data_IF_529761304670
#
_entry.id   IF_529761304670
#
_cell.length_a   1.000
_cell.length_b   1.000
_cell.length_c   1.000
_cell.angle_alpha   90.00
_cell.angle_beta   90.00
_cell.angle_gamma   90.00
#
_symmetry.space_group_name_H-M   'P 1'
#
loop_
_entity.id
_entity.type
_entity.pdbx_description
1 polymer ?
#
# COMPACT_ATOMS: atom_id res chain seq x y z
N UNK A 1 -57.24 18.44 -19.71
CA UNK A 1 -55.13 18.29 -19.93
C UNK A 1 -54.84 18.89 -19.01
N UNK A 2 -54.48 18.72 -18.01
CA UNK A 2 -53.63 19.16 -16.93
C UNK A 2 -52.10 18.49 -16.58
N UNK A 3 -51.08 19.26 -17.19
CA UNK A 3 -49.81 18.31 -17.31
C UNK A 3 -49.21 18.75 -16.34
N UNK A 4 -49.23 17.98 -15.03
CA UNK A 4 -48.16 17.89 -14.34
C UNK A 4 -46.38 18.31 -14.57
N UNK A 5 -46.39 19.28 -14.40
CA UNK A 5 -44.72 19.62 -14.50
C UNK A 5 -43.93 18.76 -13.19
N UNK A 6 -42.94 17.93 -13.44
CA UNK A 6 -41.79 17.60 -12.62
C UNK A 6 -41.06 18.15 -11.93
N UNK A 7 -41.32 18.51 -10.75
CA UNK A 7 -40.38 19.28 -10.05
C UNK A 7 -38.51 18.84 -10.60
N UNK A 8 -38.06 19.62 -10.26
CA UNK A 8 -36.38 19.21 -10.46
C UNK A 8 -35.80 18.51 -9.15
N UNK A 9 -35.05 17.54 -9.68
CA UNK A 9 -34.54 17.04 -8.56
C UNK A 9 -33.67 17.27 -7.50
N UNK A 10 -33.72 17.69 -6.15
CA UNK A 10 -32.84 18.32 -5.24
C UNK A 10 -31.59 18.00 -5.79
N UNK A 11 -30.67 18.94 -5.78
CA UNK A 11 -29.09 19.53 -5.28
C UNK A 11 -28.64 18.97 -4.33
N UNK A 12 -27.48 17.23 -4.95
CA UNK A 12 -26.73 16.74 -3.30
C UNK A 12 -26.48 17.95 -2.69
N UNK A 13 -26.50 18.21 -1.49
CA UNK A 13 -26.01 18.89 -0.73
C UNK A 13 -24.13 18.83 -0.41
N UNK A 14 -23.57 19.64 -0.78
CA UNK A 14 -22.12 19.29 -0.30
C UNK A 14 -21.66 18.70 0.50
N UNK A 15 -21.33 17.67 1.06
CA UNK A 15 -20.98 16.92 2.36
C UNK A 15 -19.97 17.73 2.67
N UNK A 16 -19.88 17.78 4.20
CA UNK A 16 -18.86 17.69 5.50
C UNK A 16 -17.15 17.29 4.46
N UNK A 17 -17.22 16.27 3.93
CA UNK A 17 -15.94 15.38 3.79
C UNK A 17 -15.59 16.26 2.60
N UNK A 18 -16.64 16.57 2.03
CA UNK A 18 -16.06 17.69 0.46
C UNK A 18 -16.06 18.95 0.59
N UNK A 19 -16.10 19.65 1.67
CA UNK A 19 -15.75 20.93 1.91
C UNK A 19 -14.12 20.68 2.79
N UNK A 20 -14.01 19.76 3.64
CA UNK A 20 -12.71 19.31 4.33
C UNK A 20 -11.67 19.02 2.98
N UNK A 21 -11.90 18.63 2.22
CA UNK A 21 -10.69 17.56 0.84
C UNK A 21 -10.59 18.89 0.30
N UNK A 22 -11.34 20.33 -0.04
CA UNK A 22 -11.37 21.11 -1.15
C UNK A 22 -10.43 22.40 0.31
N UNK A 23 -10.67 22.15 1.60
CA UNK A 23 -9.75 22.43 2.31
C UNK A 23 -8.38 22.77 2.61
N UNK A 24 -8.15 21.27 2.64
CA UNK A 24 -6.73 20.33 2.79
C UNK A 24 -5.93 20.85 1.21
N UNK A 25 -6.49 20.61 -0.10
CA UNK A 25 -6.28 21.10 -0.98
C UNK A 25 -5.42 22.41 -0.93
N UNK A 26 -6.00 23.23 -1.08
CA UNK A 26 -6.13 24.87 -0.59
C UNK A 26 -5.04 25.03 0.53
N UNK A 27 -4.59 24.22 1.51
CA UNK A 27 -3.45 24.33 2.48
C UNK A 27 -2.46 23.48 1.64
N UNK A 28 -2.40 22.22 0.95
CA UNK A 28 -1.34 22.01 0.04
C UNK A 28 -0.50 22.61 -1.03
N UNK A 29 -1.75 23.33 -1.46
CA UNK A 29 -1.15 24.10 -2.46
C UNK A 29 -0.65 25.89 -2.10
N UNK A 30 -1.14 26.09 -0.73
CA UNK A 30 -0.09 27.05 0.06
C UNK A 30 1.11 26.71 0.16
N UNK A 31 1.32 25.21 0.98
CA UNK A 31 2.61 24.90 1.18
C UNK A 31 3.47 24.73 -0.16
N UNK A 32 2.71 24.09 -1.48
CA UNK A 32 3.41 23.93 -2.28
C UNK A 32 3.91 25.40 -3.19
N UNK A 33 3.23 26.35 -3.19
CA UNK A 33 3.26 27.33 -3.18
C UNK A 33 5.02 27.93 -2.28
N UNK A 34 5.14 27.48 -1.27
CA UNK A 34 6.26 27.62 -0.49
C UNK A 34 7.51 26.56 -1.00
N UNK A 35 7.74 25.84 -1.98
CA UNK A 35 8.96 25.46 -2.75
C UNK A 35 8.66 23.65 -2.61
N UNK A 36 7.76 23.27 -2.02
CA UNK A 36 7.88 21.85 -1.15
C UNK A 36 7.69 20.50 -2.69
N UNK A 37 6.92 21.00 -3.66
CA UNK A 37 6.47 20.28 -4.72
C UNK A 37 7.49 20.34 -5.31
N UNK A 38 8.15 21.36 -6.13
CA UNK A 38 9.57 21.40 -6.66
C UNK A 38 10.57 20.68 -6.21
N UNK A 39 10.95 20.94 -4.47
CA UNK A 39 11.86 20.03 -3.92
C UNK A 39 11.38 18.13 -3.72
N UNK A 40 10.33 18.36 -3.79
CA UNK A 40 10.15 16.57 -3.83
C UNK A 40 10.37 16.12 -5.50
N UNK A 41 9.79 16.77 -6.02
CA UNK A 41 10.12 16.13 -7.72
C UNK A 41 11.66 16.11 -7.99
N UNK A 42 12.32 17.04 -7.39
CA UNK A 42 14.12 17.57 -8.49
C UNK A 42 14.76 15.81 -6.64
N UNK A 43 13.91 16.02 -5.48
CA UNK A 43 14.79 14.88 -4.67
C UNK A 43 14.08 13.44 -5.39
N UNK A 44 13.14 13.10 -5.97
CA UNK A 44 12.70 11.78 -6.57
C UNK A 44 13.62 11.66 -7.39
N UNK A 45 13.63 12.74 -8.61
CA UNK A 45 15.19 12.43 -9.52
C UNK A 45 15.89 12.44 -9.39
N UNK A 46 16.45 13.18 -8.12
CA UNK A 46 18.05 12.97 -7.50
C UNK A 46 17.93 11.54 -7.16
N UNK A 47 17.21 11.18 -6.52
CA UNK A 47 17.16 9.69 -5.48
C UNK A 47 16.65 8.36 -6.83
N UNK A 48 16.60 8.70 -8.03
CA UNK A 48 16.02 7.63 -8.52
C UNK A 48 17.46 7.68 -10.01
N UNK A 49 17.57 9.04 -10.07
CA UNK A 49 18.52 8.93 -11.24
C UNK A 49 19.93 8.09 -10.90
N UNK A 50 20.69 8.06 -9.83
CA UNK A 50 21.51 8.60 -9.22
C UNK A 50 22.16 6.94 -8.70
N UNK A 51 21.14 5.62 -8.23
CA UNK A 51 21.20 4.07 -7.82
C UNK A 51 21.51 3.72 -9.42
N UNK A 52 20.55 4.15 -10.38
CA UNK A 52 20.58 3.60 -11.67
C UNK A 52 22.34 3.84 -12.45
N UNK A 53 22.24 5.15 -12.34
CA UNK A 53 23.48 5.20 -12.23
C UNK A 53 24.87 4.51 -12.12
N UNK A 54 24.81 4.51 -10.40
CA UNK A 54 25.65 3.34 -9.90
C UNK A 54 25.95 2.51 -10.37
N UNK A 55 24.76 1.57 -10.76
CA UNK A 55 24.05 0.20 -10.97
C UNK A 55 25.16 0.50 -12.56
N UNK A 56 24.78 0.97 -13.25
CA UNK A 56 25.29 1.27 -14.71
C UNK A 56 26.57 1.46 -14.92
N UNK A 57 27.40 2.23 -14.16
CA UNK A 57 28.77 1.73 -13.54
C UNK A 57 29.62 0.38 -13.08
N UNK A 58 28.65 0.22 -12.03
CA UNK A 58 28.65 -0.74 -11.30
C UNK A 58 28.71 -1.99 -12.50
N UNK A 59 28.00 -2.05 -13.38
CA UNK A 59 27.64 -2.94 -14.48
C UNK A 59 28.44 -3.02 -15.47
N UNK A 60 29.27 -2.14 -16.23
CA UNK A 60 29.72 -2.14 -17.27
C UNK A 60 31.08 -2.59 -17.34
N UNK A 61 31.77 -3.42 -16.21
CA UNK A 61 33.31 -4.52 -16.10
C UNK A 61 32.21 -6.10 -16.66
N UNK A 62 31.22 -5.84 -16.56
CA UNK A 62 30.17 -7.60 -17.20
C UNK A 62 29.28 -6.77 -18.42
N UNK A 63 29.83 -5.95 -18.86
CA UNK A 63 29.26 -6.03 -20.47
C UNK A 63 27.67 -5.24 -20.52
N UNK A 64 27.40 -5.49 -21.57
CA UNK A 64 25.86 -4.93 -22.30
C UNK A 64 24.70 -5.54 -21.19
N UNK A 65 25.08 -6.98 -20.83
CA UNK A 65 23.97 -7.67 -20.13
C UNK A 65 24.12 -6.79 -18.54
N UNK A 66 24.86 -6.28 -18.06
CA UNK A 66 24.83 -5.36 -16.35
C UNK A 66 24.49 -4.16 -16.64
N UNK A 67 24.34 -3.89 -18.24
CA UNK A 67 23.70 -2.73 -18.16
C UNK A 67 22.39 -2.44 -18.76
N UNK A 68 21.74 -3.63 -19.12
CA UNK A 68 20.32 -4.00 -19.65
C UNK A 68 19.80 -4.50 -18.52
N UNK A 69 20.44 -4.49 -17.23
CA UNK A 69 19.38 -5.32 -15.85
C UNK A 69 18.55 -3.74 -15.57
N UNK A 70 19.63 -2.68 -15.48
CA UNK A 70 18.54 -1.85 -14.96
C UNK A 70 17.78 -1.15 -15.86
N UNK A 71 17.48 -1.32 -16.98
CA UNK A 71 16.65 -0.60 -18.00
C UNK A 71 15.14 -1.34 -17.30
N UNK A 72 14.80 -2.15 -16.96
CA UNK A 72 13.17 -2.46 -16.48
C UNK A 72 12.71 -1.85 -15.11
N UNK A 73 13.41 -1.48 -14.28
CA UNK A 73 13.40 -1.17 -12.93
C UNK A 73 13.59 0.86 -13.31
N UNK A 74 14.40 1.14 -13.71
CA UNK A 74 14.43 2.21 -14.72
C UNK A 74 13.13 2.95 -15.23
N UNK A 75 12.64 1.86 -16.49
CA UNK A 75 11.18 1.72 -16.77
C UNK A 75 10.18 1.95 -15.54
N UNK A 76 9.61 0.90 -15.13
CA UNK A 76 9.06 1.08 -14.32
C UNK A 76 8.64 1.89 -13.11
N UNK A 77 10.38 2.39 -12.18
CA UNK A 77 10.11 3.76 -11.76
C UNK A 77 9.86 4.77 -12.71
N UNK A 78 10.05 5.03 -13.82
CA UNK A 78 9.76 6.14 -14.54
C UNK A 78 8.30 5.92 -14.65
N UNK A 79 7.86 4.68 -15.42
CA UNK A 79 6.46 4.72 -15.20
C UNK A 79 5.69 5.63 -14.81
N UNK A 80 5.85 5.16 -13.02
CA UNK A 80 5.05 5.32 -12.11
C UNK A 80 5.22 6.61 -11.72
N UNK A 81 6.53 7.37 -11.27
CA UNK A 81 6.86 8.28 -11.03
C UNK A 81 6.44 9.39 -12.27
N UNK A 82 6.07 9.25 -13.55
CA UNK A 82 5.25 9.72 -14.28
C UNK A 82 3.92 9.84 -13.95
N UNK A 83 3.43 8.44 -13.88
CA UNK A 83 1.87 8.97 -13.56
C UNK A 83 1.86 9.62 -12.14
N UNK A 84 2.68 9.43 -11.11
CA UNK A 84 2.44 10.30 -10.15
C UNK A 84 2.33 11.71 -10.23
N UNK A 85 3.68 12.36 -10.92
CA UNK A 85 3.80 13.84 -11.24
C UNK A 85 2.73 14.38 -12.39
N UNK A 86 2.32 13.56 -13.20
CA UNK A 86 1.17 13.73 -14.04
C UNK A 86 0.13 14.35 -12.81
N UNK A 87 -0.24 13.23 -12.17
CA UNK A 87 -1.64 13.31 -10.88
C UNK A 87 -0.95 14.51 -10.77
N UNK A 88 0.19 14.63 -9.53
CA UNK A 88 0.42 16.05 -8.79
C UNK A 88 0.17 17.32 -9.30
N UNK A 89 0.87 17.30 -10.92
CA UNK A 89 0.46 18.24 -11.62
C UNK A 89 -0.66 18.71 -12.57
N UNK A 90 -1.67 17.97 -12.58
CA UNK A 90 -2.88 17.95 -12.93
C UNK A 90 -3.62 18.02 -11.67
N UNK A 91 -3.40 17.95 -10.75
CA UNK A 91 -3.98 18.36 -9.14
C UNK A 91 -3.19 19.57 -9.03
N UNK A 92 -1.80 19.78 -9.18
CA UNK A 92 -1.47 21.12 -8.72
C UNK A 92 -2.19 22.41 -10.28
N UNK A 93 -2.31 21.79 -11.06
CA UNK A 93 -2.51 22.86 -11.76
C UNK A 93 -4.13 23.33 -11.72
N UNK A 94 -4.83 22.09 -11.46
CA UNK A 94 -6.54 22.28 -11.13
C UNK A 94 -6.50 23.28 -9.80
N UNK A 95 -5.81 22.68 -9.24
CA UNK A 95 -5.57 23.92 -7.15
C UNK A 95 -5.10 24.96 -7.99
N UNK A 96 -4.02 25.45 -8.46
CA UNK A 96 -3.51 26.74 -8.92
C UNK A 96 -4.43 27.62 -9.57
N UNK A 97 -5.65 26.64 -11.03
CA UNK A 97 -6.47 27.15 -11.48
C UNK A 97 -8.09 27.16 -10.50
N UNK A 98 -8.10 26.41 -9.65
CA UNK A 98 -8.96 26.33 -8.53
C UNK A 98 -8.85 27.57 -7.05
N UNK A 99 -7.58 27.93 -6.72
CA UNK A 99 -7.83 28.43 -5.72
C UNK A 99 -8.63 30.10 -5.98
N UNK A 100 -8.31 30.27 -7.63
CA UNK A 100 -9.62 31.25 -7.61
C UNK A 100 -10.86 30.97 -8.36
N UNK A 101 -10.54 29.71 -8.47
CA UNK A 101 -12.68 29.23 -8.87
C UNK A 101 -12.99 28.47 -7.47
N UNK A 102 -12.44 27.72 -6.87
CA UNK A 102 -12.84 27.20 -5.40
C UNK A 102 -13.44 28.37 -4.71
N UNK A 103 -12.81 29.22 -4.38
CA UNK A 103 -13.65 30.40 -3.67
C UNK A 103 -14.99 30.35 -4.19
N UNK A 104 -15.17 30.68 -5.28
CA UNK A 104 -16.06 31.14 -6.19
C UNK A 104 -16.98 29.85 -6.60
N UNK A 105 -16.45 28.53 -6.46
CA UNK A 105 -16.96 27.76 -6.95
C UNK A 105 -18.02 26.08 -5.71
N UNK A 106 -17.30 26.99 -4.41
CA UNK A 106 -18.30 25.96 -3.41
C UNK A 106 -19.62 26.40 -3.37
N UNK A 107 -19.96 26.74 -5.04
CA UNK A 107 -21.56 27.35 -4.59
C UNK A 107 -21.90 26.62 -6.01
N UNK A 108 -20.74 26.46 -6.87
CA UNK A 108 -21.96 25.32 -7.68
C UNK A 108 -21.80 23.75 -7.63
N UNK A 109 -23.16 23.22 -7.73
CA UNK A 109 -23.23 21.76 -6.95
C UNK A 109 -22.42 20.43 -7.86
N UNK A 110 -21.80 20.93 -9.01
CA UNK A 110 -20.83 19.32 -9.34
C UNK A 110 -19.47 19.41 -9.16
N UNK A 111 -18.58 20.10 -8.72
CA UNK A 111 -17.55 19.83 -7.95
C UNK A 111 -17.30 18.28 -7.49
N UNK A 112 -16.94 17.36 -8.36
CA UNK A 112 -17.35 15.68 -7.85
C UNK A 112 -15.39 16.23 -7.55
N UNK A 113 -15.23 15.85 -6.02
CA UNK A 113 -13.74 16.03 -5.54
C UNK A 113 -12.84 14.72 -5.64
N UNK A 114 -11.40 15.12 -5.82
CA UNK A 114 -10.42 14.19 -5.87
C UNK A 114 -10.95 13.18 -5.55
N UNK A 115 -10.90 12.32 -4.50
CA UNK A 115 -11.05 11.04 -3.59
C UNK A 115 -12.37 10.52 -4.18
N UNK A 116 -13.24 10.90 -5.13
CA UNK A 116 -14.53 10.26 -5.40
C UNK A 116 -14.34 9.74 -6.64
N UNK A 117 -13.27 10.17 -7.65
CA UNK A 117 -12.94 9.75 -8.88
C UNK A 117 -11.68 8.58 -8.61
N UNK A 118 -11.44 7.25 -9.45
CA UNK A 118 -10.77 6.55 -8.94
C UNK A 118 -9.23 6.66 -8.99
N UNK A 119 -8.64 7.64 -10.28
CA UNK A 119 -8.05 8.15 -10.23
C UNK A 119 -7.00 9.55 -9.63
N UNK A 120 -8.41 10.06 -8.80
CA UNK A 120 -7.99 10.98 -7.65
C UNK A 120 -7.69 10.46 -6.44
N UNK A 121 -8.36 8.91 -5.92
CA UNK A 121 -8.25 8.46 -4.81
C UNK A 121 -6.90 7.52 -5.17
N UNK A 122 -6.15 7.22 -6.32
CA UNK A 122 -4.76 7.01 -6.32
C UNK A 122 -3.75 7.84 -6.18
N UNK A 123 -4.34 8.98 -6.28
CA UNK A 123 -3.42 10.47 -6.34
C UNK A 123 -3.41 10.80 -5.21
N UNK A 124 -4.37 10.68 -4.06
CA UNK A 124 -4.29 10.79 -2.66
C UNK A 124 -4.03 9.80 -2.20
N UNK A 125 -3.69 8.35 -2.67
CA UNK A 125 -3.13 7.24 -1.88
C UNK A 125 -1.49 7.42 -2.48
N UNK A 126 -1.24 7.98 -3.30
CA UNK A 126 0.38 8.95 -3.76
C UNK A 126 0.78 9.55 -2.28
N UNK A 127 -0.26 10.75 -2.25
CA UNK A 127 -0.24 12.00 -1.60
C UNK A 127 0.83 11.36 -0.08
N UNK A 128 -0.46 10.54 0.22
CA UNK A 128 -0.72 10.09 1.49
C UNK A 128 0.88 9.46 1.80
N UNK A 129 1.32 8.66 0.91
CA UNK A 129 2.21 8.08 0.67
C UNK A 129 3.71 8.69 1.13
N UNK A 130 3.85 9.75 0.49
CA UNK A 130 4.95 10.20 0.84
C UNK A 130 5.15 11.34 1.22
N UNK A 131 3.74 11.53 1.81
CA UNK A 131 3.74 13.25 2.73
C UNK A 131 2.66 12.67 4.12
N UNK A 132 2.72 11.51 4.19
CA UNK A 132 1.38 11.44 5.22
C UNK A 132 1.88 11.89 6.81
N UNK A 133 3.02 11.73 6.89
CA UNK A 133 3.47 12.32 8.13
C UNK A 133 3.23 13.95 8.13
N UNK A 134 3.92 14.38 7.32
CA UNK A 134 3.65 15.99 7.29
C UNK A 134 1.80 16.16 7.18
N UNK A 135 1.10 15.47 6.52
CA UNK A 135 -0.14 15.63 6.81
C UNK A 135 -1.24 15.77 8.19
N UNK A 136 -0.56 14.51 8.83
CA UNK A 136 -1.00 14.34 9.86
C UNK A 136 -0.45 15.74 11.60
N UNK A 137 1.24 16.51 11.00
CA UNK A 137 1.83 16.81 11.98
C UNK A 137 1.04 18.09 11.63
N UNK A 138 0.39 18.65 10.33
CA UNK A 138 -0.28 19.77 10.08
C UNK A 138 -1.83 19.51 10.33
N UNK A 139 -2.07 18.43 10.74
CA UNK A 139 -3.92 18.32 10.75
C UNK A 139 -4.48 18.71 9.51
N UNK A 140 -3.72 18.46 8.32
CA UNK A 140 -4.17 18.41 7.15
C UNK A 140 -5.78 17.14 6.92
N UNK A 141 -6.81 18.10 6.41
CA UNK A 141 -7.62 17.09 5.70
C UNK A 141 -7.64 16.43 5.20
N UNK A 142 -6.39 16.48 4.20
CA UNK A 142 -5.94 15.40 2.73
C UNK A 142 -5.32 14.22 3.48
N UNK A 143 -5.16 14.16 4.86
CA UNK A 143 -4.77 13.31 5.66
C UNK A 143 -6.11 11.94 5.15
N UNK A 144 -5.50 10.35 4.63
CA UNK A 144 -6.75 9.24 4.70
C UNK A 144 -6.74 8.84 5.90
N UNK A 145 -7.68 8.79 7.08
CA UNK A 145 -8.41 8.09 7.79
C UNK A 145 -8.96 7.15 7.49
N UNK A 146 -8.56 6.01 8.56
CA UNK A 146 -8.10 4.18 7.39
C UNK A 146 -9.97 4.06 8.02
N UNK A 147 -10.27 3.14 6.89
CA UNK A 147 -11.61 2.62 6.79
C UNK A 147 -11.85 1.62 5.43
N UNK A 148 -12.72 0.93 5.40
CA UNK A 148 -13.28 0.25 4.53
C UNK A 148 -14.07 1.14 3.21
N UNK A 149 -13.61 0.95 2.27
CA UNK A 149 -14.34 1.31 1.24
C UNK A 149 -14.57 0.86 0.02
N UNK A 150 -15.88 1.44 -0.66
CA UNK A 150 -16.38 0.17 -2.35
C UNK A 150 -16.42 1.31 -2.96
N UNK A 151 -15.09 1.77 -3.84
CA UNK A 151 -15.04 2.64 -4.56
C UNK A 151 -15.23 4.42 -3.58
N UNK A 152 -15.72 5.35 -4.28
CA UNK A 152 -15.87 6.10 -3.21
C UNK A 152 -16.33 6.36 -2.28
N UNK A 153 -16.79 5.83 -1.62
CA UNK A 153 -18.08 5.35 -0.72
C UNK A 153 -17.03 4.32 0.15
N UNK A 154 -16.93 5.03 1.80
CA UNK A 154 -16.64 4.78 2.74
C UNK A 154 -17.90 3.99 3.47
N UNK A 155 -17.72 2.77 4.17
CA UNK A 155 -18.80 1.81 4.88
C UNK A 155 -18.62 2.49 6.18
N UNK A 156 -20.01 2.44 6.82
CA UNK A 156 -20.04 2.92 8.15
C UNK A 156 -20.21 1.65 8.95
N UNK A 157 -19.57 2.04 9.93
CA UNK A 157 -18.95 0.25 10.86
C UNK A 157 -20.10 0.77 12.27
N UNK A 158 -21.73 0.50 11.63
CA UNK A 158 -22.83 0.26 12.26
C UNK A 158 -23.42 -0.59 11.76
N UNK A 159 -23.87 -1.86 12.91
CA UNK A 159 -24.69 -2.99 12.32
C UNK A 159 -26.10 -2.41 11.00
N UNK A 160 -26.57 -1.83 11.15
CA UNK A 160 -27.59 -1.53 10.49
C UNK A 160 -27.07 -0.74 9.38
N UNK A 161 -26.10 -0.09 9.28
CA UNK A 161 -25.56 0.19 7.87
C UNK A 161 -24.61 -0.44 7.15
N UNK A 162 -23.94 -1.31 7.75
CA UNK A 162 -23.43 -2.87 7.44
C UNK A 162 -23.84 -3.82 6.93
N UNK A 163 -25.60 -4.31 6.98
CA UNK A 163 -26.43 -4.48 6.94
C UNK A 163 -27.29 -4.27 5.17
N UNK A 164 -27.18 -2.57 5.60
CA UNK A 164 -27.83 -2.86 4.43
C UNK A 164 -26.76 -2.36 3.39
N UNK A 165 -25.47 -2.32 3.28
CA UNK A 165 -24.86 -1.78 2.19
C UNK A 165 -23.93 -3.65 1.87
N UNK A 166 -23.97 -4.27 2.84
CA UNK A 166 -23.57 -5.86 2.64
C UNK A 166 -24.53 -6.82 2.87
N UNK A 167 -25.72 -6.41 1.77
CA UNK A 167 -27.33 -7.42 2.13
C UNK A 167 -26.75 -9.36 2.36
N UNK A 168 -25.76 -9.23 1.84
CA UNK A 168 -25.17 -10.52 1.74
C UNK A 168 -24.24 -11.20 2.29
N UNK A 169 -23.54 -10.19 3.44
CA UNK A 169 -22.68 -10.50 4.51
C UNK A 169 -22.87 -11.76 5.09
N UNK A 170 -21.62 -12.42 5.26
CA UNK A 170 -21.38 -13.85 5.59
C UNK A 170 -20.76 -14.01 7.09
N UNK A 171 -20.46 -15.28 7.39
CA UNK A 171 -19.52 -15.39 8.30
C UNK A 171 -17.83 -15.16 8.43
N UNK A 172 -17.63 -15.08 7.27
CA UNK A 172 -16.24 -15.20 6.55
C UNK A 172 -16.18 -13.91 6.05
N UNK A 173 -14.96 -13.30 6.64
CA UNK A 173 -14.56 -11.89 5.78
C UNK A 173 -13.39 -12.07 5.30
N UNK A 174 -12.95 -11.84 4.14
CA UNK A 174 -12.40 -11.28 3.25
C UNK A 174 -11.29 -9.71 3.53
N UNK A 175 -9.92 -8.95 4.12
CA UNK A 175 -9.85 -7.86 4.21
C UNK A 175 -8.69 -7.84 3.60
N UNK A 176 -8.64 -6.65 2.27
CA UNK A 176 -8.26 -6.59 2.10
C UNK A 176 -7.06 -5.44 2.04
N UNK A 177 -5.61 -5.50 2.30
CA UNK A 177 -4.59 -4.15 2.84
C UNK A 177 -3.29 -3.61 1.92
N UNK A 178 -4.19 -2.63 0.57
CA UNK A 178 -3.01 -2.48 -0.33
C UNK A 178 -1.30 -1.92 0.55
N UNK A 179 -0.83 -1.60 -0.26
CA UNK A 179 0.87 -1.34 -0.17
C UNK A 179 0.83 0.18 -0.42
N UNK A 180 2.29 0.50 -0.07
CA UNK A 180 2.82 1.68 -0.01
C UNK A 180 2.18 2.55 -1.60
N UNK A 181 1.60 3.90 -1.14
CA UNK A 181 1.03 4.67 -2.35
C UNK A 181 0.04 4.00 -2.62
N UNK A 182 -1.00 3.08 -2.15
CA UNK A 182 -2.00 2.48 -2.85
C UNK A 182 -3.25 2.98 -2.33
N UNK A 183 -4.23 2.58 -2.72
CA UNK A 183 -5.40 2.41 -2.36
C UNK A 183 -6.00 1.31 -2.30
N UNK A 184 -7.58 1.40 -1.83
CA UNK A 184 -8.53 0.11 -2.22
C UNK A 184 -8.35 -0.31 -3.33
N UNK A 185 -8.80 0.83 -4.65
CA UNK A 185 -8.60 1.09 -6.13
C UNK A 185 -7.39 -0.27 -6.81
N UNK A 186 -6.52 -0.28 -6.25
CA UNK A 186 -5.12 -0.83 -6.36
C UNK A 186 -5.48 -2.00 -6.42
N UNK A 187 -6.42 -3.13 -5.67
CA UNK A 187 -7.00 -4.57 -5.89
C UNK A 187 -7.58 -4.70 -7.03
N UNK A 188 -8.48 -4.00 -7.55
CA UNK A 188 -9.21 -3.58 -8.46
C UNK A 188 -8.37 -3.75 -10.33
N UNK A 189 -7.46 -2.91 -10.16
CA UNK A 189 -6.56 -2.42 -10.98
C UNK A 189 -6.30 -3.95 -12.03
N UNK A 190 -6.64 -3.75 -13.34
CA UNK A 190 -6.08 -4.65 -14.01
C UNK A 190 -4.88 -4.69 -14.52
N UNK A 191 -3.84 -4.97 -14.06
CA UNK A 191 -2.08 -5.01 -14.18
C UNK A 191 -2.01 -5.54 -15.63
N UNK A 192 -2.40 -6.80 -16.09
CA UNK A 192 -2.68 -7.80 -17.04
C UNK A 192 -3.12 -7.41 -18.33
N UNK A 193 -3.71 -6.43 -18.16
CA UNK A 193 -4.50 -6.03 -19.84
C UNK A 193 -6.13 -6.77 -19.73
N UNK A 194 -5.97 -7.63 -19.27
CA UNK A 194 -7.31 -8.60 -19.77
C UNK A 194 -8.91 -7.64 -19.28
N UNK A 195 -9.93 -7.66 -20.31
CA UNK A 195 -11.01 -6.85 -20.25
C UNK A 195 -11.63 -6.88 -19.20
N UNK A 196 -11.79 -8.26 -18.82
CA UNK A 196 -12.36 -8.82 -17.31
C UNK A 196 -12.38 -9.11 -16.41
N UNK A 197 -11.03 -8.53 -15.75
CA UNK A 197 -10.80 -8.66 -14.50
C UNK A 197 -11.29 -8.70 -13.56
N UNK A 198 -12.18 -9.38 -12.68
CA UNK A 198 -12.60 -9.61 -11.39
C UNK A 198 -11.73 -9.99 -10.88
N UNK A 199 -11.87 -8.82 -9.21
CA UNK A 199 -10.95 -9.00 -8.38
C UNK A 199 -10.86 -10.14 -7.59
N UNK A 200 -10.05 -9.91 -6.43
CA UNK A 200 -9.49 -11.14 -5.80
C UNK A 200 -10.40 -11.70 -4.69
N UNK A 201 -11.40 -10.17 -4.27
CA UNK A 201 -12.38 -10.66 -3.21
C UNK A 201 -13.77 -10.80 -4.00
N UNK A 202 -13.84 -10.21 -5.49
CA UNK A 202 -14.96 -10.86 -6.07
C UNK A 202 -15.11 -12.46 -5.91
N UNK A 203 -13.86 -12.79 -6.44
CA UNK A 203 -13.70 -14.30 -6.84
C UNK A 203 -13.93 -15.05 -5.93
N UNK A 204 -13.42 -14.63 -4.27
CA UNK A 204 -13.13 -15.06 -3.05
C UNK A 204 -15.16 -15.20 -2.73
N UNK A 205 -15.75 -13.76 -2.99
CA UNK A 205 -17.12 -14.09 -2.36
C UNK A 205 -18.02 -15.65 -3.44
N UNK A 206 -17.94 -15.35 -4.62
CA UNK A 206 -18.09 -15.87 -6.00
C UNK A 206 -18.21 -18.05 -5.28
N UNK A 207 -16.38 -17.94 -5.18
CA UNK A 207 -16.25 -19.38 -5.08
C UNK A 207 -15.92 -19.81 -3.67
N UNK A 208 -15.94 -18.90 -2.24
CA UNK A 208 -15.52 -19.77 -1.34
C UNK A 208 -16.63 -19.17 -0.11
N UNK A 209 -17.60 -18.09 -0.80
CA UNK A 209 -18.62 -17.26 0.14
C UNK A 209 -17.88 -16.48 1.15
N UNK A 210 -16.33 -15.65 1.39
CA UNK A 210 -16.11 -14.37 1.84
C UNK A 210 -16.81 -13.20 1.60
N UNK A 211 -16.66 -12.56 2.51
CA UNK A 211 -17.29 -11.08 2.06
C UNK A 211 -16.52 -10.48 2.12
N UNK A 212 -15.45 -9.77 0.73
CA UNK A 212 -14.36 -9.04 0.43
C UNK A 212 -14.71 -7.52 1.35
N UNK A 213 -13.88 -7.16 2.27
CA UNK A 213 -13.69 -5.67 2.68
C UNK A 213 -12.14 -4.65 1.97
N UNK A 214 -12.25 -3.86 1.72
CA UNK A 214 -10.89 -2.90 1.11
C UNK A 214 -11.01 -2.38 2.00
N UNK A 215 -9.30 -2.06 2.93
CA UNK A 215 -8.88 -0.97 3.47
C UNK A 215 -8.42 0.25 2.11
N UNK A 216 -8.55 0.90 3.25
CA UNK A 216 -7.96 2.37 2.63
C UNK A 216 -6.97 3.23 3.68
N UNK A 217 -5.96 3.40 3.71
CA UNK A 217 -5.77 4.05 4.91
C UNK A 217 -4.14 5.02 4.26
N UNK A 218 -3.49 5.96 5.09
CA UNK A 218 -2.72 6.78 4.93
C UNK A 218 -1.22 5.70 5.08
N UNK A 219 -0.21 5.63 4.03
CA UNK A 219 0.73 4.79 4.03
C UNK A 219 1.99 5.47 4.04
N UNK A 220 1.74 6.63 4.37
CA UNK A 220 3.19 7.43 4.90
C UNK A 220 3.34 8.16 6.34
N UNK A 221 2.22 7.70 7.05
CA UNK A 221 2.65 7.06 8.54
C UNK A 221 3.18 5.88 9.10
N UNK A 222 3.66 5.64 9.82
CA UNK A 222 4.29 4.84 10.76
C UNK A 222 3.39 3.39 10.14
N UNK A 223 4.16 2.12 9.67
CA UNK A 223 4.00 0.80 10.03
C UNK A 223 2.85 0.86 10.55
N UNK A 224 3.29 0.48 12.12
CA UNK A 224 2.72 0.27 13.67
C UNK A 224 1.45 1.35 13.69
N UNK A 225 1.59 2.41 13.29
CA UNK A 225 0.43 3.34 13.53
C UNK A 225 -0.58 2.81 12.36
N UNK A 226 -0.42 2.59 11.67
CA UNK A 226 -1.47 2.09 10.45
C UNK A 226 -1.85 0.53 10.92
N UNK A 227 -0.95 -0.58 11.78
CA UNK A 227 -1.49 -1.57 11.83
C UNK A 227 -2.40 -1.06 13.15
N UNK A 228 -2.02 -0.34 14.42
CA UNK A 228 -2.76 -0.18 15.35
C UNK A 228 -4.32 0.47 15.16
N UNK A 229 -4.55 1.47 14.24
CA UNK A 229 -5.77 1.78 13.35
C UNK A 229 -6.36 0.38 12.62
N UNK A 230 -5.78 -0.54 12.08
CA UNK A 230 -6.60 -1.83 11.32
C UNK A 230 -7.15 -2.45 12.18
N UNK A 231 -6.17 -2.63 13.77
CA UNK A 231 -6.83 -4.04 14.68
C UNK A 231 -7.91 -2.75 15.00
N UNK A 232 -7.75 -1.55 15.59
CA UNK A 232 -8.81 -0.71 16.17
C UNK A 232 -10.08 -0.81 15.04
N UNK A 233 -9.98 -0.96 13.72
CA UNK A 233 -11.11 -1.04 12.55
C UNK A 233 -11.53 -2.24 13.09
N UNK A 234 -10.88 -3.55 12.78
CA UNK A 234 -11.09 -5.04 12.96
C UNK A 234 -12.51 -5.34 13.75
N UNK A 235 -11.76 -4.59 15.44
CA UNK A 235 -12.50 -4.82 16.47
C UNK A 235 -14.03 -4.26 16.41
N UNK A 236 -14.09 -3.27 15.93
CA UNK A 236 -15.30 -2.54 15.55
C UNK A 236 -16.18 -3.23 14.42
N UNK A 237 -15.12 -3.62 13.55
CA UNK A 237 -16.37 -4.39 12.67
C UNK A 237 -16.75 -5.72 13.19
N UNK A 238 -16.16 -6.74 13.95
CA UNK A 238 -16.39 -7.60 14.36
C UNK A 238 -17.93 -7.61 15.15
N UNK A 239 -18.01 -6.25 16.20
CA UNK A 239 -18.54 -6.36 17.34
C UNK A 239 -19.80 -5.47 16.27
N UNK A 240 -19.95 -4.94 14.68
CA UNK A 240 -20.98 -4.33 14.28
C UNK A 240 -21.57 -4.85 13.00
N UNK A 241 -20.68 -6.09 12.95
CA UNK A 241 -21.48 -7.26 11.59
C UNK A 241 -22.44 -7.86 12.10
N UNK A 242 -23.07 -7.45 10.04
CA UNK A 242 -24.25 -8.15 10.75
C UNK A 242 -25.13 -9.52 10.68
N UNK A 243 -23.87 -10.78 10.90
CA UNK A 243 -23.62 -12.00 11.33
C UNK A 243 -22.85 -12.21 11.98
N UNK A 244 -23.05 -13.25 13.10
CA UNK A 244 -21.81 -13.71 13.50
C UNK A 244 -20.30 -13.85 12.55
N UNK A 245 -19.38 -13.32 13.04
CA UNK A 245 -17.73 -13.89 12.28
C UNK A 245 -17.38 -14.83 12.81
N UNK A 246 -17.51 -15.85 12.21
CA UNK A 246 -16.89 -17.11 12.14
C UNK A 246 -15.28 -16.76 11.69
N UNK A 247 -14.38 -16.68 10.55
CA UNK A 247 -13.12 -16.24 10.34
C UNK A 247 -13.29 -15.04 9.51
N UNK A 248 -11.95 -14.97 9.30
CA UNK A 248 -11.15 -13.39 8.73
C UNK A 248 -9.86 -14.00 8.31
N UNK A 249 -10.14 -13.73 7.00
CA UNK A 249 -8.35 -13.85 6.32
C UNK A 249 -8.14 -12.40 5.77
N UNK A 250 -6.45 -12.32 6.49
CA UNK A 250 -6.18 -10.80 5.77
C UNK A 250 -5.15 -10.88 4.80
N UNK A 251 -5.75 -9.88 3.47
CA UNK A 251 -4.90 -10.21 2.54
C UNK A 251 -3.68 -8.89 2.57
N UNK A 252 -2.38 -8.86 2.75
CA UNK A 252 -2.06 -8.08 2.69
C UNK A 252 -0.72 -8.08 1.41
N UNK A 253 -0.66 -6.56 0.59
CA UNK A 253 -0.05 -6.48 -0.61
C UNK A 253 1.32 -5.38 -0.32
N UNK A 254 2.52 -6.04 -0.07
CA UNK A 254 3.59 -5.01 0.22
C UNK A 254 3.80 -4.91 1.37
N UNK A 255 3.25 -3.40 1.35
CA UNK A 255 3.51 -2.81 3.08
C UNK A 255 2.15 -3.47 4.16
N UNK A 256 0.95 -3.40 3.04
CA UNK A 256 0.02 -4.03 3.93
C UNK A 256 0.18 -5.56 4.52
N UNK A 257 1.31 -6.14 4.08
CA UNK A 257 1.46 -7.35 4.30
C UNK A 257 2.50 -7.13 6.21
N UNK A 258 3.04 -5.63 6.00
CA UNK A 258 3.69 -6.11 7.30
C UNK A 258 2.62 -5.28 8.28
N UNK A 259 1.29 -4.00 7.72
CA UNK A 259 0.63 -3.56 8.76
C UNK A 259 -0.35 -4.87 8.97
N UNK A 260 -0.72 -5.81 8.37
CA UNK A 260 -1.40 -7.28 8.87
C UNK A 260 -1.21 -7.87 9.97
N UNK A 261 0.47 -7.92 9.49
CA UNK A 261 1.01 -8.46 11.17
C UNK A 261 1.07 -7.78 12.10
N UNK A 262 1.56 -6.18 11.85
CA UNK A 262 1.68 -5.47 13.18
C UNK A 262 0.53 -5.35 13.72
N UNK A 263 -0.85 -5.38 13.34
CA UNK A 263 -2.18 -6.04 13.55
C UNK A 263 -2.82 -6.56 14.49
N UNK A 264 -2.42 -7.98 14.00
CA UNK A 264 -2.19 -9.30 14.50
C UNK A 264 -1.58 -9.36 15.64
N UNK A 265 0.15 -8.83 16.10
CA UNK A 265 0.52 -8.62 16.67
C UNK A 265 0.65 -7.86 18.25
N UNK A 266 -0.07 -6.94 17.55
CA UNK A 266 -1.01 -5.71 18.36
C UNK A 266 -2.08 -6.10 19.16
N UNK A 267 -2.73 -6.81 18.47
CA UNK A 267 -4.20 -7.46 18.62
C UNK A 267 -3.92 -8.37 20.10
N UNK A 268 -3.19 -9.40 19.53
CA UNK A 268 -2.61 -10.59 20.72
C UNK A 268 -2.09 -9.88 22.09
N UNK A 269 -0.99 -8.92 22.16
CA UNK A 269 -1.02 -8.54 23.09
C UNK A 269 -1.51 -7.49 23.79
N UNK A 270 -3.01 -6.69 23.15
CA UNK A 270 -3.96 -5.87 23.74
C UNK A 270 -5.24 -7.15 24.31
N UNK A 271 -5.17 -7.99 23.72
CA UNK A 271 -6.39 -9.24 24.16
C UNK A 271 -7.99 -8.92 23.52
N UNK A 272 -7.40 -8.14 21.87
CA UNK A 272 -8.62 -7.58 21.18
C UNK A 272 -9.65 -9.08 20.76
N UNK A 273 -10.47 -8.84 20.85
CA UNK A 273 -11.27 -10.22 20.21
C UNK A 273 -11.25 -10.65 18.67
N UNK A 274 -11.15 -9.76 17.89
CA UNK A 274 -10.78 -9.85 15.95
C UNK A 274 -10.01 -10.94 15.69
N UNK A 275 -8.69 -11.11 16.78
CA UNK A 275 -7.64 -11.52 16.68
C UNK A 275 -8.07 -13.18 16.77
N UNK A 276 -8.90 -13.87 17.29
CA UNK A 276 -9.01 -14.86 17.39
C UNK A 276 -10.20 -15.66 16.14
N UNK A 277 -10.50 -14.85 16.11
CA UNK A 277 -11.35 -15.08 14.40
C UNK A 277 -10.22 -15.46 13.04
N UNK A 278 -9.40 -14.43 13.08
CA UNK A 278 -8.23 -14.80 12.41
C UNK A 278 -7.40 -16.02 11.34
N UNK A 279 -7.92 -16.70 10.43
CA UNK A 279 -7.43 -18.36 10.60
C UNK A 279 -6.22 -17.99 9.67
N UNK A 280 -6.20 -16.91 8.38
CA UNK A 280 -5.13 -17.05 7.12
C UNK A 280 -4.89 -15.98 7.06
N UNK A 281 -3.44 -15.74 6.91
CA UNK A 281 -2.71 -13.73 6.58
C UNK A 281 -1.57 -14.20 5.75
N UNK A 282 -2.37 -13.98 4.48
CA UNK A 282 -1.16 -13.87 3.32
C UNK A 282 -0.40 -12.52 3.04
N UNK A 283 0.69 -12.67 2.63
CA UNK A 283 1.66 -11.53 2.68
C UNK A 283 2.30 -11.73 1.37
N UNK A 284 1.78 -10.91 0.16
CA UNK A 284 1.78 -10.94 -1.24
C UNK A 284 2.61 -9.77 -1.15
N UNK A 285 4.00 -10.18 -1.72
CA UNK A 285 5.30 -9.23 -1.72
C UNK A 285 5.82 -8.53 -0.89
N UNK A 286 5.32 -9.15 0.54
CA UNK A 286 5.63 -8.41 1.54
C UNK A 286 6.94 -7.91 2.13
N UNK A 287 7.70 -6.97 2.30
CA UNK A 287 9.20 -6.82 2.56
C UNK A 287 9.37 -7.22 3.93
N UNK A 288 9.48 -7.97 4.43
CA UNK A 288 9.62 -8.54 6.12
C UNK A 288 10.98 -8.17 6.11
N UNK A 289 12.25 -8.03 5.59
CA UNK A 289 13.33 -8.24 5.85
C UNK A 289 13.84 -6.47 4.95
N UNK A 290 13.31 -5.92 4.65
CA UNK A 290 13.16 -4.77 4.41
C UNK A 290 13.33 -4.71 2.99
N UNK A 291 13.44 -3.16 1.94
CA UNK A 291 13.47 -3.32 0.66
C UNK A 291 14.95 -2.03 0.19
N UNK A 292 14.91 -3.33 -1.25
CA UNK A 292 16.73 -2.56 -1.20
C UNK A 292 16.55 -1.49 -1.72
N UNK A 293 15.83 -0.81 -2.09
CA UNK A 293 15.17 0.44 -2.46
C UNK A 293 15.46 1.36 -1.62
N UNK A 294 14.80 1.69 -0.43
CA UNK A 294 14.63 2.07 0.73
C UNK A 294 16.34 2.18 1.26
N UNK A 295 17.29 1.23 1.61
CA UNK A 295 18.44 1.00 1.62
C UNK A 295 19.72 2.17 1.12
N UNK A 296 19.26 1.69 -0.25
CA UNK A 296 19.57 2.85 -1.48
C UNK A 296 19.85 3.77 -1.34
N UNK A 297 18.32 4.35 -0.95
CA UNK A 297 17.94 6.09 -0.38
C UNK A 297 18.77 6.33 1.22
N UNK A 298 18.53 5.60 1.91
CA UNK A 298 19.24 5.45 3.24
C UNK A 298 20.80 6.06 3.16
N UNK A 299 21.49 5.67 2.05
CA UNK A 299 23.44 5.15 1.96
C UNK A 299 23.09 6.93 1.37
N UNK A 300 22.45 7.27 0.27
CA UNK A 300 22.13 8.37 -0.37
C UNK A 300 22.20 9.37 0.56
N UNK A 301 21.27 9.70 1.38
CA UNK A 301 20.55 10.49 2.27
C UNK A 301 22.03 10.54 2.99
N UNK A 302 22.66 9.58 3.78
CA UNK A 302 23.60 9.83 4.96
C UNK A 302 24.52 10.16 3.87
N UNK A 303 25.39 9.77 2.66
CA UNK A 303 26.35 10.20 1.65
C UNK A 303 26.98 11.95 1.92
N UNK A 304 25.37 12.32 1.19
CA UNK A 304 24.92 13.39 0.93
C UNK A 304 25.14 14.26 2.12
N UNK A 305 24.17 14.02 3.27
CA UNK A 305 24.39 14.77 4.87
C UNK A 305 25.92 14.82 5.24
N UNK A 306 27.05 13.72 4.73
CA UNK A 306 28.15 14.35 5.25
C UNK A 306 29.14 15.49 4.91
N UNK A 307 28.70 16.02 3.81
CA UNK A 307 29.63 17.32 3.07
C UNK A 307 28.65 18.74 3.32
N UNK A 308 29.08 19.37 3.84
CA UNK A 308 27.96 21.25 4.06
C UNK A 308 27.67 21.03 2.87
N UNK A 309 28.46 21.07 1.63
CA UNK A 309 27.96 22.14 0.41
C UNK A 309 26.63 20.99 -0.43
N UNK A 310 25.89 19.59 0.29
CA UNK A 310 25.18 18.16 -0.36
C UNK A 310 24.47 18.60 0.72
N UNK A 311 24.56 18.69 2.32
CA UNK A 311 23.57 18.66 3.16
C UNK A 311 22.32 19.11 3.13
N UNK A 312 22.02 19.99 2.19
CA UNK A 312 20.51 20.37 2.23
C UNK A 312 19.91 19.16 0.94
N UNK A 313 20.89 19.30 0.24
CA UNK A 313 20.04 17.57 -0.55
C UNK A 313 19.90 16.47 -0.02
N UNK A 314 20.90 16.64 1.45
CA UNK A 314 20.81 14.90 2.05
C UNK A 314 19.55 15.21 3.41
N UNK A 315 19.14 16.54 3.46
CA UNK A 315 17.73 16.83 4.37
C UNK A 315 16.74 16.36 3.08
N UNK A 316 16.79 16.94 2.17
CA UNK A 316 16.17 16.71 0.76
C UNK A 316 15.46 14.73 0.96
N UNK A 317 16.13 14.00 0.61
CA UNK A 317 16.29 12.92 0.49
C UNK A 317 15.85 12.23 1.80
N UNK A 318 16.46 12.84 3.28
CA UNK A 318 16.18 12.26 4.34
C UNK A 318 14.38 12.41 4.75
N UNK A 319 13.56 13.48 3.64
CA UNK A 319 11.94 13.87 4.24
C UNK A 319 11.15 12.76 3.52
N UNK A 320 11.62 11.44 3.33
CA UNK A 320 10.80 10.23 3.28
C UNK A 320 10.08 10.45 4.19
N UNK A 321 8.58 9.73 3.61
CA UNK A 321 7.61 9.54 4.78
C UNK A 321 8.08 8.37 5.72
N UNK A 322 7.36 8.77 6.66
CA UNK A 322 8.02 7.65 8.13
C UNK A 322 7.65 6.18 7.62
N UNK A 323 6.28 6.26 7.17
CA UNK A 323 6.30 4.66 6.15
C UNK A 323 7.23 4.15 5.47
N UNK A 324 7.44 5.24 4.49
CA UNK A 324 8.75 4.56 3.72
C UNK A 324 10.05 4.33 4.41
N UNK A 325 10.61 4.90 5.42
CA UNK A 325 11.27 4.29 6.18
C UNK A 325 11.51 3.21 6.76
N UNK A 326 10.13 2.85 7.40
CA UNK A 326 10.27 1.10 7.55
C UNK A 326 10.01 0.66 6.82
N UNK A 327 9.67 0.64 5.62
CA UNK A 327 10.12 -0.63 4.73
C UNK A 327 11.85 -1.07 4.68
N UNK A 328 12.86 0.01 5.06
CA UNK A 328 13.99 -0.28 5.13
C UNK A 328 14.16 -1.69 5.87
N UNK A 329 14.16 -1.97 6.79
CA UNK A 329 13.91 -3.11 7.51
C UNK A 329 13.01 -3.88 8.10
N UNK A 330 11.02 -3.51 7.09
CA UNK A 330 10.13 -4.10 7.51
C UNK A 330 9.93 -3.99 9.11
N UNK A 331 9.86 -2.56 9.58
CA UNK A 331 9.64 -2.60 10.57
C UNK A 331 7.67 -2.58 10.71
N UNK A 332 7.51 -3.14 11.97
CA UNK A 332 5.95 -3.98 12.08
C UNK A 332 5.52 -3.25 13.52
N UNK A 333 6.06 -3.08 14.11
CA UNK A 333 5.78 -3.10 15.89
C UNK A 333 6.48 -0.95 15.97
N UNK A 334 5.75 -0.30 17.21
CA UNK A 334 6.70 0.66 17.69
C UNK A 334 7.79 0.65 18.12
N UNK A 335 8.25 -0.49 18.56
CA UNK A 335 9.29 -0.51 19.35
C UNK A 335 10.74 -0.56 18.41
N UNK A 336 10.48 -0.74 17.19
CA UNK A 336 11.24 -0.84 16.33
C UNK A 336 12.04 0.62 15.75
N UNK A 337 10.97 1.59 16.53
CA UNK A 337 11.67 2.99 15.55
C UNK A 337 11.48 3.92 16.56
N UNK A 338 10.65 3.70 17.53
CA UNK A 338 10.36 4.89 18.27
C UNK A 338 11.70 5.31 19.46
N UNK A 339 12.34 4.64 19.89
CA UNK A 339 13.90 5.07 20.13
C UNK A 339 14.81 4.95 19.44
N UNK A 340 15.02 5.29 17.71
CA UNK A 340 15.50 5.15 16.93
C UNK A 340 15.88 6.19 16.18
N UNK A 341 17.03 6.51 15.70
CA UNK A 341 17.34 7.68 14.79
C UNK A 341 17.01 6.94 13.08
N UNK A 342 15.67 7.52 12.57
CA UNK A 342 15.33 7.22 11.36
C UNK A 342 16.47 7.20 10.19
N UNK A 343 17.18 7.99 10.26
CA UNK A 343 18.46 8.66 9.29
C UNK A 343 19.62 7.33 9.49
N UNK A 344 19.69 7.41 10.26
CA UNK A 344 21.08 6.51 11.19
C UNK A 344 21.53 5.78 10.29
N UNK A 345 22.51 5.22 9.76
CA UNK A 345 23.62 4.16 8.26
C UNK A 345 22.79 3.41 8.47
N UNK A 346 22.16 2.75 7.76
CA UNK A 346 21.92 1.09 7.89
C UNK A 346 21.91 0.54 9.15
N UNK A 347 21.21 1.19 10.67
CA UNK A 347 21.02 0.66 11.67
C UNK A 347 19.61 -0.18 11.35
N UNK A 348 19.98 -1.32 12.28
CA UNK A 348 18.37 -2.55 11.94
C UNK A 348 18.49 -2.57 13.76
N UNK A 349 17.41 -1.83 13.96
CA UNK A 349 16.17 -1.96 15.48
C UNK A 349 14.52 -3.14 15.46
N UNK A 350 14.74 -3.63 14.44
CA UNK A 350 14.02 -4.57 13.56
C UNK A 350 13.61 -5.66 14.94
N UNK A 351 12.39 -5.82 15.26
CA UNK A 351 12.47 -7.02 16.76
C UNK A 351 11.78 -7.92 15.84
N UNK A 352 11.82 -9.03 15.98
CA UNK A 352 10.74 -10.75 15.72
C UNK A 352 9.78 -10.89 16.41
N UNK A 353 8.86 -10.01 15.55
CA UNK A 353 7.41 -10.53 16.07
C UNK A 353 6.81 -11.95 16.36
N UNK A 354 5.54 -12.56 16.96
CA UNK A 354 5.65 -13.37 17.16
C UNK A 354 4.06 -13.92 15.29
N UNK A 355 4.11 -15.03 15.77
CA UNK A 355 2.79 -15.07 14.82
C UNK A 355 1.63 -15.23 15.32
N UNK A 356 0.66 -15.08 14.60
CA UNK A 356 -0.91 -16.28 15.97
C UNK A 356 -0.44 -17.23 15.35
N UNK A 357 -0.63 -18.58 16.77
CA UNK A 357 -1.00 -19.29 16.68
C UNK A 357 -2.20 -19.94 16.13
N UNK A 358 -3.17 -19.27 16.13
CA UNK A 358 -4.28 -19.70 15.63
C UNK A 358 -4.96 -19.30 13.64
N UNK A 359 -3.65 -19.03 13.48
CA UNK A 359 -3.72 -18.27 11.91
C UNK A 359 -2.39 -19.30 10.99
N UNK A 360 -3.10 -19.78 9.72
CA UNK A 360 -1.76 -19.85 9.15
C UNK A 360 -1.44 -18.88 8.34
N UNK A 361 0.02 -18.58 7.86
CA UNK A 361 0.42 -17.14 7.09
C UNK A 361 1.50 -17.85 6.09
N UNK A 362 0.54 -17.75 5.06
CA UNK A 362 1.11 -17.51 3.46
C UNK A 362 2.26 -16.63 2.79
N UNK A 363 2.74 -17.12 2.30
CA UNK A 363 3.95 -15.65 1.71
C UNK A 363 3.96 -16.20 0.23
N UNK A 364 3.30 -15.09 -0.86
CA UNK A 364 4.29 -14.58 -2.01
C UNK A 364 5.21 -14.06 -2.54
N UNK A 365 6.00 -14.55 -3.37
CA UNK A 365 6.76 -13.72 -3.91
C UNK A 365 6.60 -13.33 -5.53
N UNK A 366 7.33 -12.35 -6.05
CA UNK A 366 7.28 -12.77 -7.31
C UNK A 366 8.47 -12.57 -8.21
N UNK A 367 8.81 -13.02 -9.12
CA UNK A 367 10.64 -12.43 -9.96
C UNK A 367 10.24 -12.12 -11.37
N UNK A 368 11.05 -11.16 -12.04
CA UNK A 368 10.67 -10.80 -13.45
C UNK A 368 11.61 -11.57 -14.10
N UNK A 369 12.20 -12.37 -13.52
CA UNK A 369 12.87 -13.67 -14.16
C UNK A 369 11.80 -14.65 -14.94
N UNK A 370 11.55 -15.17 -15.46
CA UNK A 370 11.22 -16.38 -16.00
C UNK A 370 11.61 -17.56 -15.26
N UNK A 371 12.43 -18.01 -14.55
CA UNK A 371 12.97 -18.75 -13.74
C UNK A 371 13.31 -18.40 -12.24
N UNK A 372 12.56 -18.33 -11.65
CA UNK A 372 12.18 -17.93 -10.07
C UNK A 372 13.84 -18.62 -9.37
N UNK A 373 14.45 -19.59 -9.57
CA UNK A 373 15.36 -20.62 -8.80
C UNK A 373 16.94 -19.65 -9.33
N UNK A 374 16.95 -19.15 -10.42
CA UNK A 374 18.27 -18.49 -10.86
C UNK A 374 18.58 -17.59 -10.06
N UNK A 375 20.08 -17.44 -9.90
CA UNK A 375 21.22 -16.36 -9.35
C UNK A 375 19.94 -15.03 -9.38
N UNK A 376 20.05 -14.98 -10.32
CA UNK A 376 20.01 -13.62 -11.18
C UNK A 376 18.14 -13.38 -10.37
N UNK A 377 17.07 -14.17 -10.39
CA UNK A 377 16.46 -13.68 -9.92
C UNK A 377 15.96 -13.51 -8.39
N UNK A 378 16.87 -14.48 -7.70
CA UNK A 378 17.08 -14.22 -6.37
C UNK A 378 17.27 -13.02 -6.20
N UNK A 379 18.32 -12.39 -7.43
CA UNK A 379 18.71 -11.22 -6.61
C UNK A 379 18.27 -9.72 -7.27
N UNK A 380 17.70 -9.60 -7.84
CA UNK A 380 16.45 -8.63 -8.53
C UNK A 380 14.86 -8.67 -7.80
N UNK A 381 14.55 -9.98 -7.57
CA UNK A 381 13.20 -10.31 -7.02
C UNK A 381 11.81 -9.53 -8.12
N UNK A 382 11.09 -8.98 -7.82
CA UNK A 382 9.68 -8.21 -8.62
C UNK A 382 10.43 -7.07 -8.94
N UNK A 383 11.42 -6.17 -8.75
CA UNK A 383 11.91 -5.30 -8.67
C UNK A 383 11.81 -4.10 -7.65
N UNK A 384 11.12 -4.61 -6.48
CA UNK A 384 10.73 -3.64 -5.38
C UNK A 384 11.38 -4.52 -3.76
N UNK A 385 11.09 -5.89 -4.36
CA UNK A 385 11.06 -6.68 -2.84
C UNK A 385 11.59 -8.08 -3.43
N UNK A 386 12.78 -8.82 -2.70
CA UNK A 386 13.64 -9.54 -3.50
C UNK A 386 12.86 -11.00 -2.69
N UNK A 387 12.87 -11.72 -2.89
CA UNK A 387 12.26 -13.42 -3.00
C UNK A 387 12.53 -13.62 -1.14
N UNK A 388 13.71 -13.63 -1.06
CA UNK A 388 14.67 -13.76 0.36
C UNK A 388 14.17 -13.02 1.06
N UNK A 389 13.73 -11.44 1.17
CA UNK A 389 12.57 -10.58 1.84
C UNK A 389 10.93 -10.87 1.86
N UNK A 390 10.91 -11.51 0.92
CA UNK A 390 9.22 -11.83 0.66
C UNK A 390 9.08 -13.04 1.60
N UNK A 391 10.10 -13.66 1.68
CA UNK A 391 10.07 -14.92 2.58
C UNK A 391 10.53 -15.05 3.82
N UNK A 392 11.13 -13.77 4.10
CA UNK A 392 11.52 -13.59 5.76
C UNK A 392 12.95 -14.73 5.75
N UNK A 393 13.75 -14.85 5.17
CA UNK A 393 14.67 -15.61 4.86
C UNK A 393 16.20 -14.96 4.51
N UNK A 394 17.13 -14.20 5.59
CA UNK A 394 17.84 -13.41 5.35
C UNK A 394 19.59 -14.30 5.63
N UNK A 395 20.13 -13.36 4.92
CA UNK A 395 21.60 -13.63 4.70
C UNK A 395 22.31 -14.14 6.41
N UNK A 396 22.65 -14.88 7.10
CA UNK A 396 22.91 -14.73 8.42
C UNK A 396 22.11 -15.94 9.21
N UNK A 397 21.38 -16.68 8.82
CA UNK A 397 20.33 -17.32 9.64
C UNK A 397 19.25 -17.04 10.31
N UNK A 398 18.82 -15.99 9.62
CA UNK A 398 17.08 -15.10 10.23
C UNK A 398 16.60 -15.73 9.57
N UNK A 399 15.78 -16.54 10.02
CA UNK A 399 14.34 -17.44 9.11
C UNK A 399 13.36 -17.12 9.98
N UNK A 400 11.84 -16.79 9.48
CA UNK A 400 10.96 -16.67 10.08
C UNK A 400 10.82 -18.91 10.41
N UNK A 401 10.05 -19.08 11.15
CA UNK A 401 9.67 -20.15 11.35
C UNK A 401 8.28 -20.63 10.29
N UNK A 402 8.62 -20.37 8.89
CA UNK A 402 7.27 -20.99 7.99
C UNK A 402 7.63 -22.20 7.30
N UNK A 403 6.19 -22.82 7.26
CA UNK A 403 6.17 -23.93 6.28
C UNK A 403 6.28 -23.71 5.01
N UNK A 404 7.39 -24.72 4.35
CA UNK A 404 7.58 -24.52 3.09
C UNK A 404 6.70 -25.05 1.95
N UNK A 405 5.43 -25.10 2.14
CA UNK A 405 4.05 -25.31 1.72
C UNK A 405 3.52 -24.53 1.55
N UNK A 406 3.62 -23.21 2.57
CA UNK A 406 3.27 -21.88 2.80
C UNK A 406 3.86 -20.95 1.58
N UNK A 407 5.01 -21.50 1.45
CA UNK A 407 5.53 -20.42 0.35
C UNK A 407 5.39 -20.26 -0.93
N UNK A 408 5.38 -19.41 -2.04
CA UNK A 408 5.44 -19.87 -3.50
C UNK A 408 6.49 -18.25 -4.32
N UNK A 409 6.92 -18.64 -5.02
CA UNK A 409 7.47 -17.58 -5.95
C UNK A 409 6.86 -17.91 -7.15
N UNK A 410 6.63 -16.82 -8.31
CA UNK A 410 5.91 -16.63 -9.45
C UNK A 410 7.13 -16.08 -10.11
N UNK A 411 7.61 -16.89 -11.08
CA UNK A 411 8.61 -16.43 -12.29
C UNK A 411 7.94 -15.60 -13.50
N UNK A 412 8.36 -14.15 -13.85
CA UNK A 412 8.11 -13.99 -15.07
C UNK A 412 7.00 -12.93 -14.20
N UNK A 413 6.41 -12.17 -13.02
CA UNK A 413 6.03 -11.11 -12.59
C UNK A 413 6.85 -10.18 -12.04
N UNK A 414 6.11 -9.27 -11.86
CA UNK A 414 6.75 -7.90 -11.22
C UNK A 414 5.69 -7.33 -9.95
N UNK A 415 6.07 -6.39 -9.07
CA UNK A 415 5.30 -6.89 -7.79
C UNK A 415 4.21 -6.23 -7.83
N UNK A 416 3.22 -5.66 -8.84
CA UNK A 416 1.65 -5.44 -8.98
C UNK A 416 1.32 -6.27 -9.60
N UNK A 417 1.50 -7.12 -9.95
CA UNK A 417 1.23 -8.60 -10.49
C UNK A 417 0.55 -9.37 -9.52
N UNK A 418 0.90 -9.62 -7.98
CA UNK A 418 0.69 -10.14 -6.86
C UNK A 418 -0.89 -9.54 -6.50
N UNK A 419 -1.20 -8.70 -7.41
CA UNK A 419 -2.21 -7.65 -6.71
C UNK A 419 -3.57 -8.48 -7.38
N UNK A 420 -3.45 -8.86 -8.65
CA UNK A 420 -4.98 -9.60 -9.02
C UNK A 420 -4.41 -10.47 -10.27
N UNK A 421 -3.78 -11.64 -10.18
CA UNK A 421 -3.58 -12.57 -10.88
C UNK A 421 -3.87 -13.57 -11.47
N UNK A 422 -4.48 -14.40 -12.35
CA UNK A 422 -5.34 -15.59 -12.38
C UNK A 422 -4.68 -16.39 -11.21
N UNK A 423 -3.21 -16.65 -11.33
CA UNK A 423 -2.06 -18.00 -11.04
C UNK A 423 -2.17 -17.98 -9.67
N UNK A 424 -1.96 -16.59 -9.13
CA UNK A 424 -1.81 -15.81 -7.97
C UNK A 424 -3.67 -16.42 -6.97
N UNK A 425 -4.19 -16.13 -8.18
CA UNK A 425 -5.58 -16.36 -7.09
C UNK A 425 -6.19 -17.77 -7.41
N UNK A 426 -6.08 -18.87 -8.04
CA UNK A 426 -5.73 -19.94 -7.60
C UNK A 426 -5.35 -20.59 -6.50
N UNK A 427 -3.97 -20.14 -6.24
CA UNK A 427 -2.98 -20.53 -5.18
C UNK A 427 -3.82 -20.19 -3.85
N UNK A 428 -4.24 -18.65 -3.69
CA UNK A 428 -4.84 -18.69 -2.76
C UNK A 428 -6.31 -19.39 -2.35
N UNK A 429 -6.53 -19.76 -3.38
CA UNK A 429 -8.42 -20.29 -3.27
C UNK A 429 -7.65 -21.75 -2.62
N UNK A 430 -6.83 -22.20 -3.53
CA UNK A 430 -6.25 -23.76 -3.03
C UNK A 430 -6.11 -23.86 -1.57
N UNK A 431 -5.15 -22.53 -0.59
CA UNK A 431 -4.82 -22.51 0.69
C UNK A 431 -6.15 -22.47 1.31
N UNK A 432 -7.13 -21.87 0.80
CA UNK A 432 -8.42 -21.44 1.82
C UNK A 432 -9.02 -22.84 1.65
N UNK A 433 -9.62 -23.31 0.65
CA UNK A 433 -10.64 -24.69 0.45
C UNK A 433 -9.89 -25.81 1.05
N UNK A 434 -8.63 -25.54 1.73
CA UNK A 434 -7.64 -26.45 2.91
C UNK A 434 -7.44 -28.19 1.36
N UNK A 435 -7.44 -28.24 0.12
CA UNK A 435 -7.81 -29.12 -0.72
C UNK A 435 -5.98 -29.35 -1.08
N UNK A 436 -5.67 -30.57 -0.68
CA UNK A 436 -4.21 -31.13 -0.94
C UNK A 436 -3.90 -31.18 -2.20
N UNK A 437 -5.08 -31.18 -3.17
CA UNK A 437 -4.84 -31.52 -4.66
C UNK A 437 -4.97 -30.14 -5.27
N UNK A 438 -5.07 -29.22 -4.74
CA UNK A 438 -4.95 -27.89 -5.48
C UNK A 438 -3.85 -27.15 -5.47
N UNK A 439 -2.86 -27.63 -4.78
CA UNK A 439 -1.66 -27.12 -4.58
C UNK A 439 -0.79 -27.49 -5.68
N UNK A 440 -0.38 -26.97 -6.57
CA UNK A 440 0.87 -27.08 -7.70
C UNK A 440 1.92 -27.56 -7.05
N UNK A 441 2.61 -28.91 -7.65
CA UNK A 441 4.34 -29.21 -7.08
C UNK A 441 4.91 -27.89 -7.02
N UNK A 442 5.83 -28.48 -5.33
CA UNK A 442 6.68 -27.28 -5.35
C UNK A 442 7.74 -28.12 -6.63
N UNK A 443 8.22 -26.13 -7.70
CA UNK A 443 8.77 -25.98 -8.60
C UNK A 443 10.17 -25.86 -8.29
#
# INVERSE_FOLDING_TARGET
>A
MHGTMAAPAAGSAVSRADVNEARGLVELAGQAATGLVGTVRDMHRAIAGRPFWALSLAGKPFGPVGAASTVPARFLHDHISSAVYKGLRSAGSGVASAGGAAAASLTRQDARLLTRRPAGALAAGVLNGFLGDLLEESGNDLLTQIGFHDGPHQLELERRALGEALPAATPRIAVFVHGLCGTEATWRVNWWGTRDAVDYGQRLRSDLGYTPLYVRYSTGLHVSEAARALSELLERTVAEWPVEVGEIALFGHSMGGLVSRGACYRAAAEGSTWVEKVRHVFCLGTPHLGAPLEKAANVAGWTLSALPETRPFGAIVNRRSAGIKDLRYGYCCAEDWRDCDPDALLECHRRDIPFLETASYYFLGATITRDSQRPLGRLIGDLLVRPSSAWGQGLGGRHYPFEIERLRTYGGMHHMHLLNHPAVYEQLRGWLSGDPRELPAAA
#
